data_IF_940356811508
#
_entry.id   IF_940356811508
#
_cell.length_a   1.000
_cell.length_b   1.000
_cell.length_c   1.000
_cell.angle_alpha   90.00
_cell.angle_beta   90.00
_cell.angle_gamma   90.00
#
_symmetry.space_group_name_H-M   'P 1'
#
loop_
_entity.id
_entity.type
_entity.pdbx_description
1 polymer ?
#
# COMPACT_ATOMS: atom_id res chain seq x y z
N UNK A 1 -22.52 14.55 37.32
CA UNK A 1 -21.52 14.12 36.89
C UNK A 1 -21.42 13.91 35.20
N UNK A 2 -20.61 15.01 34.92
CA UNK A 2 -20.05 15.49 33.76
C UNK A 2 -19.51 14.24 32.55
N UNK A 3 -20.50 13.57 31.91
CA UNK A 3 -19.89 12.69 31.18
C UNK A 3 -18.67 14.23 29.67
N UNK A 4 -17.39 13.70 29.67
CA UNK A 4 -16.81 14.09 28.91
C UNK A 4 -16.91 13.73 27.83
N UNK A 5 -18.02 14.50 27.03
CA UNK A 5 -18.29 14.51 25.67
C UNK A 5 -17.38 14.33 24.85
N UNK A 6 -16.31 13.59 24.46
CA UNK A 6 -14.77 13.74 23.40
C UNK A 6 -15.54 13.68 22.37
N UNK A 7 -15.63 14.81 21.36
CA UNK A 7 -16.12 15.57 20.18
C UNK A 7 -15.52 14.17 19.03
N UNK A 8 -16.05 12.95 19.23
CA UNK A 8 -16.20 11.77 18.10
C UNK A 8 -17.08 12.42 17.02
N UNK A 9 -17.33 13.85 16.49
CA UNK A 9 -17.64 14.52 15.16
C UNK A 9 -16.17 14.79 14.34
N UNK A 10 -15.11 15.16 15.67
CA UNK A 10 -13.61 14.74 14.59
C UNK A 10 -13.40 13.70 13.66
N UNK A 11 -13.59 12.76 14.19
CA UNK A 11 -13.41 11.50 13.68
C UNK A 11 -13.42 11.16 12.18
N UNK A 12 -14.39 11.57 11.46
CA UNK A 12 -14.23 11.75 10.20
C UNK A 12 -13.47 12.41 9.51
N UNK A 13 -12.97 13.64 10.23
CA UNK A 13 -11.63 14.64 9.73
C UNK A 13 -10.73 14.25 9.86
N UNK A 14 -10.66 13.32 11.09
CA UNK A 14 -9.22 12.77 11.05
C UNK A 14 -9.07 11.31 9.92
N UNK A 15 -10.07 10.83 9.47
CA UNK A 15 -10.24 9.43 8.33
C UNK A 15 -9.98 10.14 7.24
N UNK A 16 -10.93 10.94 6.88
CA UNK A 16 -10.05 12.27 5.44
C UNK A 16 -8.74 12.65 5.53
N UNK A 17 -7.79 12.90 6.88
CA UNK A 17 -7.32 13.50 6.60
C UNK A 17 -5.54 12.47 6.71
N UNK A 18 -5.87 11.20 6.97
CA UNK A 18 -4.81 9.77 6.81
C UNK A 18 -5.21 8.91 5.47
N UNK A 19 -6.48 9.42 4.68
CA UNK A 19 -6.79 8.88 3.26
C UNK A 19 -6.88 10.63 2.50
N UNK A 20 -6.24 11.91 2.53
CA UNK A 20 -6.14 12.51 1.88
C UNK A 20 -5.68 12.33 0.38
N UNK A 21 -5.07 11.52 -0.03
CA UNK A 21 -4.62 11.25 -1.38
C UNK A 21 -5.74 9.87 -1.64
N UNK A 22 -6.03 9.32 -1.13
CA UNK A 22 -7.45 8.39 -1.54
C UNK A 22 -8.67 9.04 -2.43
N UNK A 23 -8.85 10.15 -1.36
CA UNK A 23 -10.06 11.30 -1.69
C UNK A 23 -9.82 12.09 -2.97
N UNK A 24 -8.36 12.42 -2.65
CA UNK A 24 -8.55 13.77 -3.98
C UNK A 24 -7.34 13.67 -5.04
N UNK A 25 -6.54 13.03 -4.41
CA UNK A 25 -5.15 12.75 -5.57
C UNK A 25 -5.28 12.00 -6.71
N UNK A 26 -5.65 11.39 -6.47
CA UNK A 26 -6.39 10.60 -8.15
C UNK A 26 -6.92 11.83 -8.98
N UNK A 27 -7.60 12.71 -8.60
CA UNK A 27 -8.44 13.62 -9.16
C UNK A 27 -7.28 15.23 -9.31
N UNK A 28 -5.87 15.30 -9.43
CA UNK A 28 -4.61 16.30 -9.74
C UNK A 28 -4.50 16.18 -10.77
N UNK A 29 -4.62 14.90 -11.75
CA UNK A 29 -4.00 15.12 -13.48
C UNK A 29 -2.51 14.91 -13.52
N UNK A 30 -1.71 14.63 -12.19
CA UNK A 30 -0.46 14.36 -12.04
C UNK A 30 -0.12 13.11 -11.50
N UNK A 31 -0.45 12.01 -11.63
CA UNK A 31 0.21 10.87 -11.08
C UNK A 31 0.56 9.73 -12.82
N UNK A 32 0.85 9.14 -12.57
CA UNK A 32 1.62 8.09 -13.80
C UNK A 32 1.47 6.64 -13.60
N UNK A 33 0.82 5.49 -13.75
CA UNK A 33 1.04 3.92 -13.10
C UNK A 33 2.86 3.60 -13.45
N UNK A 34 2.96 3.50 -12.18
CA UNK A 34 4.51 2.50 -12.37
C UNK A 34 4.51 1.23 -12.39
N UNK A 35 5.19 0.73 -13.13
CA UNK A 35 4.91 -0.53 -14.12
C UNK A 35 6.79 -1.72 -13.40
N UNK A 36 6.23 -2.55 -13.16
CA UNK A 36 7.67 -3.74 -13.36
C UNK A 36 7.43 -5.14 -13.50
N UNK A 37 8.00 -5.28 -14.61
CA UNK A 37 7.38 -6.49 -15.33
C UNK A 37 5.86 -6.80 -15.99
N UNK A 38 5.29 -4.85 -16.23
CA UNK A 38 4.09 -5.27 -17.23
C UNK A 38 3.17 -5.26 -16.03
N UNK A 39 3.42 -5.40 -14.29
CA UNK A 39 2.44 -5.28 -13.50
C UNK A 39 2.43 -3.95 -13.14
N UNK A 40 1.15 -3.57 -12.97
CA UNK A 40 1.56 -1.82 -11.70
C UNK A 40 1.66 -2.04 -10.42
N UNK A 41 2.28 -1.66 -9.83
CA UNK A 41 3.20 -1.60 -8.17
C UNK A 41 3.14 -0.27 -7.52
N UNK A 42 2.48 0.81 -8.46
CA UNK A 42 2.79 2.04 -7.85
C UNK A 42 2.24 3.14 -8.63
N UNK A 43 2.57 4.53 -8.04
CA UNK A 43 2.35 5.77 -8.60
C UNK A 43 3.47 6.52 -8.81
N UNK A 44 3.99 7.05 -9.60
CA UNK A 44 4.60 8.19 -10.12
C UNK A 44 4.13 9.56 -9.89
N UNK A 45 4.50 10.50 -9.16
CA UNK A 45 4.20 12.23 -9.68
C UNK A 45 4.98 13.01 -10.64
N UNK A 46 4.49 13.88 -10.79
CA UNK A 46 5.59 14.96 -11.56
C UNK A 46 6.70 14.87 -11.18
N UNK A 47 7.20 15.74 -10.13
CA UNK A 47 8.15 15.64 -9.27
C UNK A 47 9.47 14.61 -9.23
N UNK A 48 9.09 13.49 -8.92
CA UNK A 48 9.49 12.37 -9.38
C UNK A 48 9.86 11.96 -10.67
N UNK A 49 8.92 11.87 -11.09
CA UNK A 49 8.78 11.64 -12.98
C UNK A 49 10.17 12.77 -13.69
N UNK A 50 9.98 13.78 -13.03
CA UNK A 50 11.23 14.58 -13.98
C UNK A 50 12.41 14.29 -13.87
N UNK A 51 13.01 13.80 -12.72
CA UNK A 51 14.19 13.27 -11.75
C UNK A 51 14.42 12.09 -12.96
N UNK A 52 13.22 10.98 -13.17
CA UNK A 52 13.22 9.66 -13.53
C UNK A 52 14.08 9.73 -15.02
N UNK A 53 13.47 10.60 -15.41
CA UNK A 53 14.03 11.15 -17.29
C UNK A 53 15.13 10.81 -17.26
N UNK A 54 16.15 11.38 -16.09
CA UNK A 54 18.05 11.43 -16.53
C UNK A 54 18.11 9.93 -16.40
N UNK A 55 17.32 8.82 -16.08
CA UNK A 55 17.75 7.51 -16.19
C UNK A 55 16.95 6.62 -17.72
N UNK A 56 17.01 7.14 -18.77
CA UNK A 56 16.17 6.15 -19.68
C UNK A 56 16.97 4.84 -20.05
N UNK A 57 18.24 4.40 -19.15
CA UNK A 57 18.52 2.95 -19.26
C UNK A 57 17.86 2.18 -18.30
N UNK A 58 17.43 3.15 -17.19
CA UNK A 58 16.55 2.46 -16.13
C UNK A 58 15.20 2.37 -16.38
N UNK A 59 14.54 3.30 -16.63
CA UNK A 59 12.91 3.64 -16.73
C UNK A 59 12.47 4.05 -18.47
N UNK A 60 11.82 3.37 -18.66
CA UNK A 60 10.84 3.24 -20.11
C UNK A 60 9.99 4.25 -19.72
N UNK A 61 9.60 5.39 -20.07
CA UNK A 61 8.45 6.58 -20.22
C UNK A 61 7.75 6.41 -21.60
N UNK A 62 6.54 6.29 -21.61
CA UNK A 62 5.55 5.89 -22.74
C UNK A 62 4.18 6.60 -22.46
N UNK A 63 3.61 7.06 -23.33
CA UNK A 63 2.35 7.30 -23.76
C UNK A 63 1.45 6.21 -23.22
N UNK A 64 0.09 6.34 -22.55
CA UNK A 64 -0.71 5.43 -21.63
C UNK A 64 -2.22 6.36 -22.65
N UNK A 65 -3.02 5.14 -23.59
CA UNK A 65 -4.19 5.56 -23.83
C UNK A 65 -5.40 5.99 -22.70
N UNK A 66 -5.03 5.58 -20.94
CA UNK A 66 -5.98 5.50 -19.69
C UNK A 66 -5.20 6.95 -19.20
N UNK A 67 -4.36 7.28 -19.06
CA UNK A 67 -3.48 8.32 -18.38
C UNK A 67 -3.15 9.29 -19.03
N UNK A 68 -3.64 10.26 -18.98
CA UNK A 68 -3.14 11.37 -20.29
C UNK A 68 -1.57 12.05 -19.84
N UNK A 69 -1.10 11.43 -18.69
CA UNK A 69 0.39 11.62 -18.57
C UNK A 69 1.54 10.30 -18.68
N UNK A 70 0.95 9.65 -19.60
CA UNK A 70 1.65 8.59 -20.18
C UNK A 70 1.36 7.73 -18.43
N UNK A 71 2.47 6.43 -18.57
CA UNK A 71 2.91 5.89 -17.78
C UNK A 71 4.47 5.49 -17.44
N UNK A 72 5.25 5.04 -16.39
CA UNK A 72 6.61 4.71 -16.07
C UNK A 72 7.01 3.36 -16.05
N UNK A 73 7.29 2.57 -16.92
CA UNK A 73 7.80 1.01 -16.30
C UNK A 73 9.36 1.07 -15.86
N UNK A 74 10.04 0.02 -15.03
CA UNK A 74 11.28 -0.33 -14.97
C UNK A 74 11.68 -1.01 -15.91
N UNK A 75 12.82 -0.57 -16.86
CA UNK A 75 12.88 -1.50 -17.92
C UNK A 75 12.44 -2.90 -18.22
N UNK A 76 11.48 -3.14 -19.15
CA UNK A 76 11.03 -4.67 -19.38
C UNK A 76 12.32 -5.48 -19.64
N UNK A 77 13.92 -5.02 -20.16
CA UNK A 77 15.05 -5.83 -20.34
C UNK A 77 15.16 -6.56 -19.13
N UNK A 78 15.02 -6.01 -18.05
CA UNK A 78 15.31 -6.60 -16.74
C UNK A 78 14.67 -7.61 -16.08
N UNK A 79 14.91 -9.06 -16.45
CA UNK A 79 14.70 -10.19 -16.47
C UNK A 79 14.17 -10.28 -15.30
N UNK A 80 15.05 -10.21 -14.48
CA UNK A 80 14.65 -10.80 -12.87
C UNK A 80 14.73 -9.92 -11.32
N UNK A 81 14.50 -10.48 -9.79
CA UNK A 81 14.25 -9.68 -9.18
C UNK A 81 15.79 -9.24 -8.50
N UNK A 82 17.42 -9.48 -8.69
CA UNK A 82 18.04 -8.67 -8.27
C UNK A 82 18.01 -7.56 -9.40
N UNK A 83 18.23 -8.07 -10.72
CA UNK A 83 18.89 -7.14 -11.49
C UNK A 83 17.69 -5.96 -11.49
N UNK A 84 16.61 -6.08 -11.78
CA UNK A 84 15.68 -4.95 -11.07
C UNK A 84 15.90 -4.28 -9.76
N UNK A 85 16.20 -4.99 -9.01
CA UNK A 85 16.76 -4.57 -7.80
C UNK A 85 18.20 -3.63 -7.72
N UNK A 86 19.02 -3.84 -8.01
CA UNK A 86 20.54 -3.50 -8.52
C UNK A 86 20.27 -2.32 -9.13
N UNK A 87 19.21 -2.04 -10.65
CA UNK A 87 19.59 -0.95 -11.12
C UNK A 87 18.47 0.11 -10.37
N UNK A 88 17.33 -0.39 -10.22
CA UNK A 88 16.57 0.95 -9.45
C UNK A 88 17.66 1.33 -8.18
N UNK A 89 18.27 -0.11 -7.41
CA UNK A 89 19.22 1.36 -6.44
C UNK A 89 19.90 1.94 -6.48
N UNK A 90 20.90 1.81 -7.65
CA UNK A 90 21.96 2.37 -8.08
C UNK A 90 20.99 4.16 -8.78
N UNK A 91 19.94 3.92 -9.19
CA UNK A 91 19.16 5.66 -9.50
C UNK A 91 19.11 6.07 -8.56
N UNK A 92 18.51 4.84 -7.08
CA UNK A 92 18.03 6.06 -5.84
C UNK A 92 18.90 6.42 -4.82
N UNK A 93 20.26 5.46 -5.25
CA UNK A 93 21.84 6.18 -4.25
C UNK A 93 21.65 7.48 -5.31
N UNK A 94 21.92 7.76 -6.32
CA UNK A 94 22.41 8.72 -6.81
C UNK A 94 21.21 9.57 -6.89
N UNK A 95 20.12 9.77 -6.56
CA UNK A 95 18.93 11.10 -6.14
C UNK A 95 19.34 11.03 -4.48
N UNK A 96 19.42 10.28 -4.34
CA UNK A 96 19.69 10.46 -2.76
C UNK A 96 21.24 11.20 -2.79
N UNK A 97 22.26 10.88 -3.15
CA UNK A 97 23.31 11.89 -3.59
C UNK A 97 23.23 13.28 -3.94
N UNK A 98 22.59 13.61 -5.04
CA UNK A 98 21.90 14.48 -5.15
C UNK A 98 20.97 15.49 -4.50
N UNK A 99 20.66 15.17 -3.10
CA UNK A 99 19.32 15.28 -2.50
C UNK A 99 17.98 15.82 -3.15
N UNK A 100 17.74 15.26 -4.39
CA UNK A 100 16.80 15.72 -5.14
C UNK A 100 15.75 15.33 -4.44
N UNK A 101 15.42 14.71 -2.72
CA UNK A 101 14.46 14.28 -1.93
C UNK A 101 14.55 14.06 -0.85
N UNK A 102 13.79 15.01 0.00
CA UNK A 102 13.81 15.08 1.39
C UNK A 102 13.39 13.38 2.00
N UNK A 103 12.69 12.69 1.07
CA UNK A 103 12.20 11.08 1.93
C UNK A 103 14.25 10.13 1.76
N UNK A 104 14.55 10.64 0.88
CA UNK A 104 15.29 9.93 0.81
C UNK A 104 16.79 9.76 1.87
N UNK A 105 16.84 11.14 2.65
CA UNK A 105 17.44 11.52 3.80
C UNK A 105 17.02 9.98 4.92
N UNK A 106 15.99 9.53 4.84
CA UNK A 106 15.67 8.81 6.02
C UNK A 106 16.26 7.24 5.57
N UNK A 107 17.46 7.34 4.74
CA UNK A 107 17.77 5.99 4.34
C UNK A 107 18.29 5.15 5.57
N UNK A 108 17.80 3.24 5.49
CA UNK A 108 18.47 2.87 6.60
C UNK A 108 19.13 1.52 6.52
N UNK A 109 19.30 1.53 5.32
CA UNK A 109 19.75 0.26 4.19
C UNK A 109 18.80 -1.26 4.78
N UNK A 110 17.45 -0.48 4.87
CA UNK A 110 16.21 -1.26 4.70
C UNK A 110 15.33 -1.16 4.09
N UNK A 111 15.12 -2.44 3.10
CA UNK A 111 14.56 -2.45 2.03
C UNK A 111 12.91 -3.56 2.22
N UNK A 112 11.96 -3.07 1.36
CA UNK A 112 10.74 -3.29 1.24
C UNK A 112 10.45 -4.01 0.12
N UNK A 113 9.31 -5.39 0.31
CA UNK A 113 9.35 -6.12 -1.24
C UNK A 113 8.68 -5.29 -1.93
N UNK A 114 9.40 -5.06 -3.09
CA UNK A 114 7.75 -4.31 -4.32
C UNK A 114 7.12 -5.56 -5.05
N UNK A 115 5.94 -5.52 -4.69
CA UNK A 115 4.83 -7.04 -4.68
C UNK A 115 3.95 -6.64 -5.71
N UNK A 116 3.38 -7.52 -6.63
CA UNK A 116 2.38 -7.55 -7.19
C UNK A 116 1.54 -8.83 -6.96
N UNK A 117 0.30 -8.43 -6.37
CA UNK A 117 -0.83 -9.76 -5.30
C UNK A 117 0.32 -10.06 -4.49
N UNK A 118 0.97 -11.60 -4.84
CA UNK A 118 1.94 -12.41 -3.68
C UNK A 118 3.01 -12.79 -4.09
N UNK A 119 3.91 -12.11 -5.21
CA UNK A 119 4.90 -12.22 -6.07
C UNK A 119 5.42 -10.90 -6.00
N UNK A 120 6.79 -11.21 -5.48
CA UNK A 120 7.94 -9.75 -5.16
C UNK A 120 8.54 -9.76 -6.37
N UNK A 121 8.59 -8.80 -6.83
CA UNK A 121 9.32 -8.33 -7.77
C UNK A 121 10.62 -7.52 -8.18
N UNK A 122 10.87 -6.96 -7.08
CA UNK A 122 11.88 -6.16 -6.87
C UNK A 122 11.90 -5.83 -5.28
N UNK A 123 13.37 -5.73 -4.71
CA UNK A 123 13.32 -4.57 -3.74
C UNK A 123 13.61 -3.01 -3.55
N UNK A 124 12.74 -2.72 -2.47
CA UNK A 124 13.50 -0.83 -2.48
C UNK A 124 13.92 -0.62 -1.29
N UNK A 125 14.62 0.18 -1.34
CA UNK A 125 14.75 0.86 0.10
C UNK A 125 13.73 1.76 0.78
N UNK A 126 13.15 1.58 2.13
CA UNK A 126 12.21 2.14 2.83
C UNK A 126 11.88 3.41 2.22
N UNK A 127 12.74 4.38 2.43
CA UNK A 127 12.68 5.94 2.11
C UNK A 127 12.28 6.29 1.04
N UNK A 128 12.72 5.50 0.04
CA UNK A 128 12.48 5.53 -1.19
C UNK A 128 10.76 5.19 -1.95
N UNK A 129 10.28 4.38 -0.99
CA UNK A 129 8.81 3.69 -1.32
C UNK A 129 7.89 4.43 -1.41
N UNK A 130 7.85 6.17 -0.58
CA UNK A 130 6.98 6.84 -1.35
C UNK A 130 7.03 7.66 -2.35
N UNK A 131 8.65 7.44 -2.85
CA UNK A 131 8.39 8.39 -4.52
C UNK A 131 7.79 7.35 -5.29
N UNK A 132 7.81 6.09 -5.34
CA UNK A 132 7.45 5.47 -5.93
C UNK A 132 5.98 4.82 -5.55
N UNK A 133 5.01 5.56 -4.82
CA UNK A 133 3.43 5.13 -4.28
C UNK A 133 3.59 3.82 -4.42
N UNK A 134 4.26 2.81 -3.80
CA UNK A 134 4.40 1.33 -3.74
C UNK A 134 3.48 1.13 -2.03
N UNK A 135 2.87 -0.45 -2.72
CA UNK A 135 2.28 -0.60 -1.46
C UNK A 135 3.08 -0.68 0.05
N UNK A 136 3.28 -0.37 0.82
CA UNK A 136 3.65 -0.94 1.95
C UNK A 136 2.90 -1.76 3.38
N UNK A 137 3.81 -2.48 3.79
CA UNK A 137 3.17 -3.37 4.72
C UNK A 137 3.70 -3.10 5.64
N UNK A 138 3.24 -3.49 7.03
CA UNK A 138 3.87 -3.14 7.96
C UNK A 138 2.96 -4.06 9.77
N UNK A 139 3.54 -3.47 10.56
CA UNK A 139 2.59 -4.14 11.83
C UNK A 139 2.46 -3.42 13.49
N UNK A 140 1.13 -3.11 13.21
CA UNK A 140 1.19 -2.54 14.91
C UNK A 140 0.75 -3.39 16.37
N UNK A 141 1.27 -3.25 17.05
CA UNK A 141 0.30 -4.04 18.19
C UNK A 141 -0.05 -2.78 19.23
N UNK A 142 -1.54 -3.41 19.70
CA UNK A 142 -1.99 -2.16 20.51
C UNK A 142 -1.76 -2.89 22.26
N UNK A 143 -0.53 -2.71 22.68
CA UNK A 143 -1.13 -2.61 24.34
C UNK A 143 -2.08 -2.32 25.03
N UNK A 144 -2.83 -2.82 25.45
CA UNK A 144 -4.04 -2.43 26.59
C UNK A 144 -4.04 -3.33 28.08
N UNK A 145 -4.69 -2.43 28.70
CA UNK A 145 -4.55 -2.86 30.22
C UNK A 145 -6.34 -3.22 30.62
N UNK A 146 -7.19 -3.86 31.03
CA UNK A 146 -8.57 -3.53 31.24
C UNK A 146 -8.06 -3.15 33.10
N UNK A 147 -7.86 -1.94 33.45
CA UNK A 147 -7.50 -1.29 34.71
C UNK A 147 -8.85 -0.93 35.38
N UNK A 148 -8.50 -1.63 36.75
CA UNK A 148 -9.61 -2.47 37.63
C UNK A 148 -10.85 -0.58 37.99
N UNK A 149 -9.96 0.39 37.62
CA UNK A 149 -10.61 1.88 38.67
C UNK A 149 -10.98 2.48 37.06
N UNK A 150 -10.15 2.52 35.28
CA UNK A 150 -10.24 3.60 34.61
C UNK A 150 -10.98 2.64 33.76
N UNK A 151 -11.16 1.37 33.73
CA UNK A 151 -11.59 0.48 32.59
C UNK A 151 -10.69 -0.03 31.58
N UNK A 152 -10.95 0.16 29.83
CA UNK A 152 -10.23 0.21 28.82
C UNK A 152 -9.13 1.29 29.14
N UNK A 153 -7.74 0.39 29.07
CA UNK A 153 -6.20 1.79 29.08
C UNK A 153 -5.82 1.00 27.89
N UNK A 154 -5.19 1.93 27.39
CA UNK A 154 -3.95 1.40 25.60
C UNK A 154 -2.49 2.15 26.09
N UNK A 155 -1.35 1.36 25.99
CA UNK A 155 -0.21 2.29 25.58
C UNK A 155 -0.19 2.89 24.56
N UNK A 156 0.36 4.21 24.48
CA UNK A 156 1.54 5.04 23.56
C UNK A 156 2.39 4.99 23.43
N UNK A 157 3.22 4.83 22.65
CA UNK A 157 4.31 5.35 23.03
C UNK A 157 4.84 6.75 21.94
N UNK A 158 5.64 7.42 23.13
CA UNK A 158 6.42 8.61 22.19
C UNK A 158 7.57 8.20 21.56
N UNK A 159 7.48 8.77 20.24
CA UNK A 159 8.75 8.49 19.05
C UNK A 159 10.17 8.91 19.76
N UNK A 160 11.02 8.55 19.37
CA UNK A 160 12.48 8.98 19.55
C UNK A 160 12.60 10.29 18.62
N UNK A 161 13.18 11.55 18.79
CA UNK A 161 13.84 12.69 18.44
C UNK A 161 14.52 12.30 17.38
N UNK A 162 15.43 11.45 17.37
CA UNK A 162 15.99 10.92 16.02
C UNK A 162 15.90 10.25 15.39
N UNK A 163 13.99 10.14 15.45
CA UNK A 163 13.86 8.84 14.32
C UNK A 163 13.82 9.67 12.78
N UNK A 164 13.82 9.44 11.83
CA UNK A 164 14.25 10.08 10.93
C UNK A 164 12.74 10.15 9.70
N UNK A 165 11.38 9.71 10.44
CA UNK A 165 10.17 9.97 9.76
C UNK A 165 9.29 10.04 11.44
N UNK A 166 8.78 11.58 11.75
CA UNK A 166 7.77 11.93 12.30
C UNK A 166 8.70 11.90 14.04
N UNK A 167 9.54 12.29 14.28
CA UNK A 167 10.43 12.46 15.71
C UNK A 167 9.38 13.11 16.67
N UNK A 168 9.50 12.77 17.42
CA UNK A 168 9.15 13.14 19.20
C UNK A 168 7.39 13.22 19.21
N UNK A 169 6.71 12.58 18.22
CA UNK A 169 5.06 12.26 17.97
C UNK A 169 4.47 11.35 18.67
N UNK A 170 3.57 11.40 19.19
CA UNK A 170 2.99 10.16 19.97
C UNK A 170 2.52 8.89 18.77
N UNK A 171 2.38 7.92 19.14
CA UNK A 171 2.66 6.76 17.89
C UNK A 171 1.45 5.05 18.93
N UNK A 172 1.26 3.88 17.83
CA UNK A 172 0.45 2.86 18.65
C UNK A 172 2.49 1.95 19.39
N UNK A 173 1.76 1.50 20.83
CA UNK A 173 2.37 1.22 21.79
C UNK A 173 3.85 -0.08 20.91
N UNK A 174 3.91 -0.33 19.85
CA UNK A 174 4.95 -0.92 19.02
C UNK A 174 4.67 -0.46 17.72
N UNK A 175 5.01 -0.53 16.57
CA UNK A 175 4.78 -0.53 15.11
C UNK A 175 6.43 -0.91 14.43
N UNK A 176 6.24 -1.67 13.35
CA UNK A 176 7.20 -1.78 12.40
C UNK A 176 7.30 -1.86 10.91
N UNK A 177 7.90 -1.39 10.34
CA UNK A 177 8.12 -1.99 9.13
C UNK A 177 7.77 -3.47 8.43
N UNK A 178 7.57 -4.19 7.55
CA UNK A 178 7.56 -5.15 6.28
C UNK A 178 8.89 -5.33 6.06
N UNK A 179 9.85 -5.61 6.43
CA UNK A 179 10.83 -5.41 5.94
C UNK A 179 11.46 -7.07 5.09
N UNK A 180 12.12 -6.91 3.66
CA UNK A 180 12.42 -8.08 3.15
C UNK A 180 13.30 -9.36 3.91
N UNK A 181 12.63 -10.47 3.86
CA UNK A 181 13.05 -11.76 4.92
C UNK A 181 12.71 -11.97 5.88
N UNK A 182 11.88 -11.13 6.32
CA UNK A 182 10.84 -11.31 7.78
C UNK A 182 9.29 -11.52 7.59
N UNK A 183 8.94 -12.36 8.68
CA UNK A 183 7.12 -13.17 8.03
C UNK A 183 6.55 -11.90 9.24
N UNK A 184 5.30 -11.38 8.79
CA UNK A 184 4.38 -10.93 9.47
C UNK A 184 4.54 -10.97 11.07
N UNK A 185 4.34 -12.22 11.64
CA UNK A 185 4.81 -12.34 13.26
C UNK A 185 5.89 -12.24 13.68
N UNK A 186 6.88 -12.65 12.60
CA UNK A 186 8.47 -12.68 13.26
C UNK A 186 8.76 -11.43 13.23
N UNK A 187 8.32 -10.34 12.36
CA UNK A 187 8.11 -8.78 12.86
C UNK A 187 7.66 -8.25 13.73
N UNK A 188 6.52 -8.69 14.05
CA UNK A 188 5.54 -8.15 15.49
C UNK A 188 6.46 -8.81 16.52
N UNK A 189 6.79 -9.61 16.56
CA UNK A 189 7.45 -10.43 17.79
C UNK A 189 9.30 -9.70 17.90
N UNK A 190 9.46 -9.28 16.92
CA UNK A 190 10.92 -8.50 16.94
C UNK A 190 10.58 -7.64 17.14
N UNK A 191 9.42 -6.19 17.16
CA UNK A 191 9.38 -4.86 17.58
C UNK A 191 8.77 -4.84 18.87
N UNK A 192 8.30 -6.00 19.14
CA UNK A 192 8.01 -6.22 20.31
C UNK A 192 8.87 -6.13 21.80
N UNK A 193 9.88 -6.40 20.77
CA UNK A 193 11.05 -6.92 22.23
C UNK A 193 12.22 -5.99 21.75
N UNK A 194 12.02 -5.06 20.56
CA UNK A 194 12.99 -4.05 20.61
C UNK A 194 12.72 -2.57 21.16
N UNK A 195 11.06 -1.96 20.74
CA UNK A 195 10.27 -0.69 21.20
C UNK A 195 9.99 -0.58 22.75
N UNK A 196 9.78 -1.87 23.37
CA UNK A 196 8.82 -2.39 24.25
C UNK A 196 9.41 -3.18 25.10
N UNK A 197 10.31 -3.76 25.35
CA UNK A 197 11.00 -4.92 25.71
C UNK A 197 9.76 -5.89 26.23
N UNK A 198 8.83 -6.29 25.36
CA UNK A 198 7.79 -7.33 25.69
C UNK A 198 8.76 -8.51 25.80
N UNK A 199 8.10 -9.56 26.95
CA UNK A 199 9.23 -10.64 27.58
C UNK A 199 7.82 -11.62 26.58
N UNK A 200 9.16 -12.49 26.09
CA UNK A 200 8.41 -14.01 25.43
C UNK A 200 7.30 -14.71 26.10
N UNK A 201 7.08 -15.05 27.52
CA UNK A 201 5.73 -14.97 28.02
C UNK A 201 4.86 -14.68 28.04
N UNK A 202 5.18 -13.19 27.78
CA UNK A 202 3.77 -12.04 27.43
C UNK A 202 3.16 -11.99 25.71
N UNK A 203 4.50 -11.96 24.88
CA UNK A 203 4.28 -12.00 23.36
C UNK A 203 3.48 -12.85 22.84
N UNK A 204 3.48 -14.41 23.56
CA UNK A 204 2.79 -15.21 23.19
C UNK A 204 1.27 -15.27 23.15
N UNK A 205 0.46 -14.21 23.88
CA UNK A 205 -0.50 -13.97 24.06
C UNK A 205 -0.85 -13.15 22.61
N UNK A 206 -0.23 -12.67 21.92
CA UNK A 206 -0.33 -12.00 20.94
C UNK A 206 -1.40 -11.94 19.52
N UNK A 207 -2.29 -11.33 20.01
CA UNK A 207 -3.89 -12.01 18.56
C UNK A 207 -3.74 -11.15 18.02
N UNK A 208 -4.03 -11.95 16.07
CA UNK A 208 -4.07 -11.48 15.24
C UNK A 208 -5.68 -10.41 15.26
N UNK A 209 -5.94 -9.12 15.35
CA UNK A 209 -6.92 -7.94 15.14
C UNK A 209 -7.59 -8.01 13.62
N UNK A 210 -6.69 -8.19 12.35
CA UNK A 210 -7.31 -7.81 11.30
C UNK A 210 -5.95 -6.85 10.56
N UNK A 211 -6.60 -5.57 10.01
CA UNK A 211 -5.61 -4.92 9.15
C UNK A 211 -6.31 -3.54 9.19
N UNK A 212 -5.78 -2.26 9.19
CA UNK A 212 -5.92 -1.33 8.64
C UNK A 212 -5.41 -0.87 7.12
N UNK A 213 -6.12 -0.19 6.60
CA UNK A 213 -4.87 0.22 4.86
C UNK A 213 -5.93 1.84 4.70
N UNK A 214 -5.12 2.58 4.33
CA UNK A 214 -5.60 3.70 4.24
C UNK A 214 -4.38 4.67 2.96
N UNK A 215 -4.33 5.44 2.01
CA UNK A 215 -3.68 6.30 1.08
C UNK A 215 -3.55 7.51 1.51
N UNK A 216 -2.53 7.57 2.41
CA UNK A 216 -1.79 9.35 2.64
C UNK A 216 -0.93 9.70 1.60
N UNK A 217 -0.74 11.22 1.44
CA UNK A 217 -0.02 11.73 1.30
C UNK A 217 0.72 12.88 1.84
N UNK A 218 2.00 12.81 1.94
CA UNK A 218 3.06 14.00 2.64
C UNK A 218 4.25 14.32 2.02
N UNK A 219 4.70 15.66 2.25
CA UNK A 219 5.85 15.83 1.56
C UNK A 219 7.26 15.08 1.14
N UNK A 220 6.70 13.96 1.81
CA UNK A 220 7.93 12.54 1.20
C UNK A 220 7.17 12.17 0.11
N UNK A 221 5.96 12.33 -0.35
CA UNK A 221 5.47 11.15 -1.19
C UNK A 221 4.05 10.40 -1.11
N UNK A 222 3.87 9.51 -1.33
CA UNK A 222 2.81 8.39 -1.50
C UNK A 222 2.54 7.53 -0.33
N UNK A 223 2.05 7.17 0.52
CA UNK A 223 2.11 6.08 1.56
C UNK A 223 0.45 5.06 1.15
N UNK A 224 0.20 4.55 0.69
CA UNK A 224 -0.40 3.31 0.89
C UNK A 224 -0.27 1.98 1.68
N UNK A 225 -0.34 2.33 2.85
CA UNK A 225 -0.34 1.51 3.75
C UNK A 225 -1.58 0.57 4.15
N UNK A 226 -0.62 -0.58 4.38
CA UNK A 226 -1.58 -1.89 5.00
C UNK A 226 -0.92 -2.41 6.51
N UNK A 227 -1.66 -2.05 7.35
CA UNK A 227 -0.70 -2.13 8.91
C UNK A 227 -1.65 -3.22 9.25
N UNK A 228 -0.92 -4.65 9.27
CA UNK A 228 -1.29 -5.61 10.30
C UNK A 228 -1.65 -5.55 11.61
N UNK A 229 -2.45 -5.66 12.43
CA UNK A 229 -2.87 -5.17 13.85
C UNK A 229 -2.57 -6.40 14.48
N UNK A 230 -2.16 -6.28 15.54
CA UNK A 230 -1.93 -7.12 17.22
C UNK A 230 -2.71 -6.62 18.46
N UNK A 231 -3.71 -7.12 18.93
CA UNK A 231 -3.70 -6.72 20.23
C UNK A 231 -3.23 -7.63 21.82
N UNK A 232 -2.63 -7.14 22.20
CA UNK A 232 -2.07 -7.50 23.33
C UNK A 232 -2.44 -7.05 24.49
N UNK A 233 -3.46 -8.14 25.45
CA UNK A 233 -3.30 -7.73 26.64
C UNK A 233 -2.13 -7.49 27.63
N UNK A 234 -2.06 -6.50 28.49
CA UNK A 234 -0.74 -6.69 29.28
C UNK A 234 -1.37 -6.60 30.76
N UNK A 235 -0.58 -7.11 31.50
CA UNK A 235 -0.81 -7.37 33.38
C UNK A 235 -0.54 -5.63 33.54
N UNK A 236 -1.77 -5.05 34.83
CA UNK A 236 -1.38 -3.78 35.24
C UNK A 236 -0.18 -3.51 35.73
N UNK A 237 0.43 -4.08 36.27
CA UNK A 237 1.57 -3.75 36.91
C UNK A 237 2.81 -3.84 35.63
N UNK A 238 2.50 -4.06 34.59
CA UNK A 238 3.69 -4.59 33.28
C UNK A 238 4.09 -2.55 32.96
N UNK A 239 5.05 -2.32 32.49
CA UNK A 239 6.11 -0.97 32.69
C UNK A 239 6.12 -1.55 31.07
N UNK A 240 5.98 -1.05 30.37
CA UNK A 240 6.82 -0.77 28.76
C UNK A 240 8.24 -0.27 28.87
N UNK A 241 9.44 -0.65 28.08
CA UNK A 241 10.48 0.03 28.03
C UNK A 241 11.35 0.04 26.76
N UNK A 242 12.14 1.04 26.40
CA UNK A 242 12.59 1.08 25.20
C UNK A 242 14.29 0.52 25.45
N UNK A 243 14.29 -0.48 24.54
CA UNK A 243 15.53 -1.33 24.65
C UNK A 243 16.39 -0.88 23.12
N UNK A 244 16.27 -0.16 22.33
CA UNK A 244 17.08 0.11 21.20
C UNK A 244 17.23 1.16 20.54
N UNK A 245 16.56 2.64 21.73
CA UNK A 245 16.79 4.15 21.25
C UNK A 245 15.66 4.33 20.63
N UNK A 246 14.71 3.55 19.93
CA UNK A 246 13.62 4.13 19.53
C UNK A 246 12.69 5.15 19.68
N UNK A 247 12.37 4.91 20.98
CA UNK A 247 11.24 5.18 21.72
C UNK A 247 11.79 6.26 23.20
N UNK A 248 11.03 7.29 23.33
CA UNK A 248 11.35 8.51 24.15
C UNK A 248 10.62 8.47 25.54
N UNK A 249 9.28 8.26 25.16
CA UNK A 249 8.34 7.98 26.88
C UNK A 249 6.93 6.40 26.45
N UNK A 250 6.60 6.35 27.09
CA UNK A 250 5.41 5.27 27.00
C UNK A 250 4.27 6.28 28.16
N UNK A 251 3.15 6.34 27.53
CA UNK A 251 2.29 6.27 28.61
C UNK A 251 0.73 5.73 28.21
N UNK A 252 0.21 5.22 29.23
CA UNK A 252 -1.14 4.61 29.92
C UNK A 252 -2.25 5.24 29.84
N UNK A 253 -3.12 5.60 28.68
CA UNK A 253 -4.01 6.52 28.93
C UNK A 253 -5.62 5.70 28.65
N UNK A 254 -6.28 6.17 29.26
CA UNK A 254 -7.68 5.52 29.57
C UNK A 254 -8.64 5.76 27.65
N UNK A 255 -9.73 4.92 27.35
CA UNK A 255 -9.71 4.97 26.07
C UNK A 255 -10.71 6.59 25.65
N UNK A 256 -11.28 7.03 26.95
CA UNK A 256 -11.32 8.34 26.19
C UNK A 256 -10.37 9.39 26.13
N UNK A 257 -9.50 9.45 26.74
CA UNK A 257 -7.97 10.47 26.88
C UNK A 257 -7.18 9.82 25.58
N UNK A 258 -7.25 8.72 24.94
CA UNK A 258 -6.24 8.14 23.81
C UNK A 258 -7.18 8.83 22.93
N UNK A 259 -8.56 8.80 22.79
CA UNK A 259 -9.30 9.75 21.88
C UNK A 259 -9.04 11.08 21.15
N UNK A 260 -8.51 11.64 22.52
CA UNK A 260 -7.98 13.12 22.27
C UNK A 260 -7.04 13.31 22.13
N UNK A 261 -6.09 12.41 22.92
CA UNK A 261 -4.32 11.97 22.09
C UNK A 261 -4.36 12.48 20.87
N UNK A 262 -4.77 11.16 19.96
CA UNK A 262 -5.37 10.82 18.14
C UNK A 262 -5.45 12.16 17.97
N UNK A 263 -6.04 12.90 18.39
CA UNK A 263 -6.54 14.34 17.86
C UNK A 263 -5.74 15.57 18.02
N UNK A 264 -4.29 15.27 18.36
CA UNK A 264 -3.52 16.83 18.60
C UNK A 264 -2.64 16.57 17.40
N UNK A 265 -1.91 17.48 17.11
CA UNK A 265 -0.78 17.65 15.92
C UNK A 265 0.17 17.04 16.42
N UNK A 266 0.30 16.28 17.40
CA UNK A 266 1.73 15.39 17.92
C UNK A 266 1.40 13.86 17.74
N UNK A 267 0.51 13.95 17.59
CA UNK A 267 0.26 12.51 17.18
C UNK A 267 0.47 11.94 15.59
N UNK A 268 1.01 10.57 15.44
CA UNK A 268 1.77 10.47 14.37
C UNK A 268 0.41 10.26 13.48
N UNK A 269 -0.06 10.86 12.25
CA UNK A 269 -1.09 10.74 11.21
C UNK A 269 -1.45 9.84 11.33
N UNK A 270 -0.10 8.50 10.35
CA UNK A 270 0.02 7.20 9.72
C UNK A 270 -1.00 6.24 10.94
N UNK A 271 -0.53 6.26 12.12
CA UNK A 271 -1.12 5.89 13.41
C UNK A 271 -2.36 6.28 13.87
N UNK A 272 -3.12 6.76 13.32
CA UNK A 272 -4.29 6.78 13.83
C UNK A 272 -5.48 5.94 13.46
N UNK A 273 -5.20 5.12 11.87
CA UNK A 273 -5.91 4.37 11.77
C UNK A 273 -6.14 3.41 12.57
N UNK A 274 -4.99 2.82 13.42
CA UNK A 274 -5.06 1.55 14.54
C UNK A 274 -5.34 1.80 15.63
N UNK A 275 -5.77 2.91 16.42
CA UNK A 275 -5.70 3.57 17.03
C UNK A 275 -7.72 3.46 17.02
N UNK A 276 -7.92 4.29 16.26
CA UNK A 276 -9.49 4.09 16.16
C UNK A 276 -9.83 2.47 15.56
N UNK A 277 -9.56 1.87 14.98
CA UNK A 277 -10.05 0.44 14.49
C UNK A 277 -9.94 -0.15 16.54
N UNK A 278 -9.04 0.14 16.98
CA UNK A 278 -8.71 -0.66 18.22
C UNK A 278 -10.23 -0.25 18.95
N UNK A 279 -10.56 1.18 18.97
CA UNK A 279 -11.43 1.43 19.80
C UNK A 279 -12.98 0.88 19.32
N UNK A 280 -13.14 0.76 18.06
CA UNK A 280 -14.15 0.21 17.70
C UNK A 280 -14.07 -1.35 17.43
N UNK A 281 -13.61 -2.12 17.81
CA UNK A 281 -13.15 -3.15 18.14
C UNK A 281 -13.72 -3.45 19.33
N UNK A 282 -13.10 -2.87 20.21
CA UNK A 282 -13.63 -2.91 21.81
C UNK A 282 -14.78 -2.24 21.96
N UNK A 283 -15.15 -1.67 20.63
CA UNK A 283 -17.21 -1.07 21.22
C UNK A 283 -16.81 0.07 22.37
N UNK A 284 -15.78 0.89 22.31
CA UNK A 284 -15.96 2.11 22.85
C UNK A 284 -16.37 3.62 21.64
N UNK A 285 -16.00 3.25 20.25
CA UNK A 285 -16.71 4.07 19.30
C UNK A 285 -17.49 3.33 18.61
N UNK A 286 -19.27 3.41 18.42
CA UNK A 286 -20.10 2.60 18.55
C UNK A 286 -21.43 3.28 17.39
N UNK A 287 -21.60 2.77 16.31
CA UNK A 287 -23.17 3.58 15.79
C UNK A 287 -23.81 4.59 16.25
N UNK A 288 -23.82 4.03 17.49
CA UNK A 288 -24.91 4.78 18.54
C UNK A 288 -23.99 5.87 18.90
N UNK A 289 -22.78 6.21 18.92
CA UNK A 289 -21.97 7.46 19.81
C UNK A 289 -21.02 8.28 18.34
N UNK A 290 -21.41 7.72 17.20
CA UNK A 290 -20.84 8.13 15.88
C UNK A 290 -21.67 8.59 14.86
N UNK A 291 -22.09 9.27 14.37
CA UNK A 291 -22.92 9.38 13.11
C UNK A 291 -22.25 9.09 11.93
N UNK A 292 -20.58 9.43 11.67
CA UNK A 292 -20.07 9.00 10.11
C UNK A 292 -19.79 7.39 10.61
N UNK A 293 -19.96 6.85 11.57
CA UNK A 293 -19.15 5.78 11.77
C UNK A 293 -19.10 4.67 10.94
N UNK A 294 -19.85 4.20 9.56
CA UNK A 294 -19.79 3.11 8.60
C UNK A 294 -18.74 3.97 7.65
N UNK A 295 -18.97 5.38 7.50
CA UNK A 295 -17.78 5.99 6.63
C UNK A 295 -16.60 6.36 7.11
N UNK A 296 -16.16 6.22 8.78
CA UNK A 296 -14.88 5.85 8.98
C UNK A 296 -14.49 4.78 8.83
N UNK A 297 -15.36 3.41 8.74
CA UNK A 297 -14.66 1.70 8.97
C UNK A 297 -14.33 1.75 7.86
N UNK A 298 -15.06 2.53 6.38
CA UNK A 298 -15.05 2.61 4.94
C UNK A 298 -13.79 2.85 4.72
N UNK A 299 -13.45 4.02 5.62
CA UNK A 299 -11.65 4.71 5.64
C UNK A 299 -10.62 4.01 6.42
N UNK A 300 -11.09 3.24 7.48
CA UNK A 300 -9.78 2.43 7.92
C UNK A 300 -9.57 1.29 6.64
N UNK A 301 -10.39 0.68 5.54
CA UNK A 301 -10.25 -0.09 5.02
C UNK A 301 -9.69 -0.07 3.52
N UNK A 302 -9.15 1.09 3.29
CA UNK A 302 -9.12 1.47 1.75
C UNK A 302 -8.75 0.34 0.76
N UNK A 303 -9.30 0.36 -0.34
CA UNK A 303 -9.19 -1.39 -0.93
C UNK A 303 -7.98 -0.95 -1.63
N UNK A 304 -6.75 -0.85 -1.32
CA UNK A 304 -5.22 -0.75 -2.10
C UNK A 304 -5.07 -2.06 -2.57
N UNK A 305 -6.10 -3.05 -2.63
CA UNK A 305 -5.16 -4.69 -3.66
C UNK A 305 -5.98 -4.05 -4.78
N UNK A 306 -6.73 -3.40 -4.61
CA UNK A 306 -7.93 -3.60 -6.32
C UNK A 306 -7.67 -1.76 -7.05
N UNK A 307 -6.61 -1.39 -6.10
CA UNK A 307 -6.41 0.33 -6.57
C UNK A 307 -5.55 0.15 -7.88
N UNK A 308 -4.37 -0.39 -8.18
CA UNK A 308 -3.37 -0.70 -9.32
C UNK A 308 -4.01 -1.34 -10.00
N UNK A 309 -4.77 -0.75 -10.98
CA UNK A 309 -5.56 -1.31 -12.01
C UNK A 309 -5.47 -1.06 -13.64
N UNK A 310 -4.46 -0.62 -14.16
CA UNK A 310 -3.62 -0.93 -14.75
C UNK A 310 -3.62 -1.33 -15.96
N UNK A 311 -3.28 -2.69 -15.52
CA UNK A 311 -3.13 -3.80 -16.65
C UNK A 311 -4.93 -4.48 -16.48
N UNK A 312 -5.28 -4.68 -15.87
CA UNK A 312 -7.00 -4.88 -15.60
C UNK A 312 -7.82 -3.66 -16.51
N UNK A 313 -7.15 -2.99 -16.61
CA UNK A 313 -8.50 -1.92 -17.68
C UNK A 313 -7.99 -2.07 -19.11
N UNK A 314 -6.35 -2.69 -19.64
CA UNK A 314 -5.83 -2.70 -20.74
C UNK A 314 -6.46 -4.03 -21.27
N UNK A 315 -6.04 -4.89 -20.50
CA UNK A 315 -7.10 -6.16 -20.87
C UNK A 315 -8.27 -6.37 -21.44
N UNK A 316 -9.47 -5.75 -20.26
CA UNK A 316 -10.96 -5.66 -20.97
C UNK A 316 -10.86 -4.88 -22.20
N UNK A 317 -10.26 -3.68 -22.18
CA UNK A 317 -10.27 -3.30 -23.60
C UNK A 317 -9.83 -3.79 -24.95
N UNK A 318 -8.58 -4.63 -24.65
CA UNK A 318 -8.34 -5.50 -25.59
C UNK A 318 -9.24 -6.38 -26.15
N UNK A 319 -9.93 -7.11 -24.96
CA UNK A 319 -10.95 -8.14 -24.92
C UNK A 319 -12.26 -7.55 -26.00
N UNK A 320 -12.71 -6.04 -25.42
CA UNK A 320 -13.58 -5.41 -26.51
C UNK A 320 -13.23 -5.04 -27.74
N UNK A 321 -12.11 -4.72 -27.89
CA UNK A 321 -11.19 -4.18 -29.13
C UNK A 321 -11.62 -5.76 -29.92
N UNK A 322 -11.37 -6.74 -29.46
CA UNK A 322 -11.31 -8.37 -30.25
C UNK A 322 -12.84 -8.55 -30.18
N UNK A 323 -13.95 -8.50 -29.59
CA UNK A 323 -15.12 -8.82 -29.91
C UNK A 323 -15.76 -7.65 -30.69
N UNK A 324 -15.42 -6.78 -31.43
CA UNK A 324 -15.82 -5.69 -32.11
C UNK A 324 -14.95 -5.77 -33.77
N UNK A 325 -14.15 -6.38 -33.40
CA UNK A 325 -13.66 -6.97 -35.23
C UNK A 325 -14.35 -7.96 -35.79
N UNK A 326 -14.55 -7.87 -36.95
CA UNK A 326 -15.86 -8.44 -38.07
C UNK A 326 -15.38 -9.99 -38.27
N UNK A 327 -15.98 -10.95 -37.90
CA UNK A 327 -15.03 -12.35 -38.35
C UNK A 327 -15.54 -12.25 -39.65
N UNK A 328 -14.91 -12.09 -40.25
CA UNK A 328 -14.00 -12.78 -41.48
C UNK A 328 -14.78 -14.26 -41.88
N UNK A 329 -15.86 -13.96 -41.99
CA UNK A 329 -16.94 -14.61 -42.74
C UNK A 329 -16.57 -15.48 -44.17
N UNK A 330 -14.74 -15.01 -44.89
CA UNK A 330 -14.67 -15.02 -46.24
C UNK A 330 -14.37 -16.90 -46.34
N UNK A 331 -15.57 -17.19 -46.85
CA UNK A 331 -16.16 -18.44 -47.17
C UNK A 331 -16.00 -18.41 -48.72
N UNK A 332 -14.75 -18.72 -49.32
CA UNK A 332 -14.40 -18.47 -50.46
C UNK A 332 -14.92 -19.72 -51.14
N UNK A 333 -16.26 -19.24 -51.72
CA UNK A 333 -17.12 -20.20 -52.89
C UNK A 333 -16.30 -20.34 -54.56
N UNK A 334 -15.30 -20.88 -54.13
CA UNK A 334 -14.58 -21.21 -55.98
C UNK A 334 -14.98 -22.39 -56.02
N UNK A 335 -16.50 -22.86 -56.41
CA UNK A 335 -16.54 -23.79 -57.28
C UNK A 335 -18.18 -23.79 -57.96
N UNK A 336 -18.73 -22.96 -59.36
CA UNK A 336 -19.44 -23.72 -60.32
C UNK A 336 -19.11 -23.06 -61.66
N UNK A 337 -18.02 -24.29 -62.07
CA UNK A 337 -18.43 -24.16 -63.77
C UNK A 337 -19.35 -24.84 -64.35
N UNK A 338 -20.12 -24.43 -64.98
CA UNK A 338 -21.28 -24.94 -65.91
C UNK A 338 -20.68 -26.10 -66.61
N UNK A 339 -21.36 -27.10 -66.46
CA UNK A 339 -21.15 -28.61 -67.28
C UNK A 339 -21.72 -27.97 -68.91
N UNK A 340 -21.61 -27.84 -69.79
CA UNK A 340 -22.12 -28.30 -71.57
C UNK A 340 -22.37 -29.79 -71.33
N UNK A 341 -23.25 -30.19 -72.45
CA UNK A 341 -23.82 -31.43 -72.60
C UNK A 341 -22.77 -31.63 -73.96
N UNK A 342 -22.27 -33.10 -73.50
CA UNK A 342 -21.73 -33.94 -74.68
C UNK A 342 -22.48 -34.49 -75.16
N UNK A 343 -22.66 -34.14 -76.89
CA UNK A 343 -23.10 -35.19 -77.99
C UNK A 343 -22.67 -36.40 -78.02
N UNK A 344 -23.28 -37.48 -78.61
CA UNK A 344 -22.86 -38.84 -78.91
C UNK A 344 -22.19 -38.48 -80.36
N UNK A 345 -20.83 -38.95 -80.81
CA UNK A 345 -20.47 -39.13 -82.03
C UNK A 345 -19.60 -40.42 -82.29
N UNK A 346 -20.70 -41.43 -82.80
CA UNK A 346 -19.95 -42.56 -83.53
C UNK A 346 -19.26 -42.24 -84.54
N UNK A 347 -17.95 -42.64 -84.64
CA UNK A 347 -17.47 -43.18 -85.58
C UNK A 347 -16.39 -44.47 -85.57
N UNK A 348 -16.03 -45.44 -85.49
CA UNK A 348 -15.36 -46.53 -85.85
C UNK A 348 -14.08 -45.63 -87.11
N UNK A 349 -13.38 -46.09 -87.16
CA UNK A 349 -12.13 -46.62 -88.09
C UNK A 349 -11.13 -47.40 -87.85
N UNK A 350 -11.56 -48.84 -88.14
CA UNK A 350 -10.35 -49.64 -88.45
C UNK A 350 -10.32 -49.25 -90.33
N UNK A 351 -8.88 -49.85 -90.63
CA UNK A 351 -8.85 -50.10 -92.00
C UNK A 351 -8.20 -49.01 -92.45
N UNK A 352 -6.68 -49.72 -92.96
CA UNK A 352 -5.58 -49.48 -94.36
C UNK A 352 -4.88 -47.99 -93.71
#
# INVERSE_FOLDING_TARGET
MSSTEVKLSRLLGLAQKFNNFYLTGFHKDDIRPFLVGGQQVGLIKADVYKQLLKFPEVFCIRDCQYTKQGLVELNPAFRDYNERTVHLDEVLRSLRSDGSFSALKGWRDECFEVKFEHKALLKMERAATPLFGVRKYGVDINGYVRHPQHGLCIWLQQRSNTKETWPGKWDNMVGGGLSVGFGIMETAVKEAAEEASIPKDLVKNLVSAGCVSFFFESDQGLFPNTEYVFDLELPVDFVPQNADGEVQAFELLPANECVERVFTPDFKTTSAPVVIDFLIRHGYITAENEINFTEIVELLHVPLQSLYTYKTRLEQKLQQHQSTLPKDDNNCNCDSVPKRPLENGHNKKDGA
#
